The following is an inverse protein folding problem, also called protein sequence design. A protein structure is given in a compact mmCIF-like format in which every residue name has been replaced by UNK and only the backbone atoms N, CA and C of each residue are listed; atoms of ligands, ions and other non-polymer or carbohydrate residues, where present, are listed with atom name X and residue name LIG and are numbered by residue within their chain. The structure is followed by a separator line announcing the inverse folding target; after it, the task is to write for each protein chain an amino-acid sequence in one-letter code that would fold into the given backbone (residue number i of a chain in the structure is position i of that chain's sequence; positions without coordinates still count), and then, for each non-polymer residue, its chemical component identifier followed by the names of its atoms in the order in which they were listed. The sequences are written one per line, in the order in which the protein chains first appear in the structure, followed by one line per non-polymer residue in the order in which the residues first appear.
data_IF_198689254990
#
_entry.id   IF_198689254990
#
_cell.length_a   1.000
_cell.length_b   1.000
_cell.length_c   1.000
_cell.angle_alpha   90.00
_cell.angle_beta   90.00
_cell.angle_gamma   90.00
#
_symmetry.space_group_name_H-M   'P 1'
#
loop_
_entity.id
_entity.type
_entity.pdbx_description
1 polymer ?
#
# COMPACT_ATOMS: atom_id res chain seq x y z
N UNK A 1 13.89 64.11 10.65
CA UNK A 1 13.95 62.50 10.86
C UNK A 1 15.10 61.95 10.28
N UNK A 2 15.83 61.72 11.72
CA UNK A 2 17.33 61.55 11.65
C UNK A 2 17.82 60.09 10.91
N UNK A 3 18.83 60.11 9.98
CA UNK A 3 19.21 59.39 9.00
C UNK A 3 19.02 58.20 9.44
N UNK A 4 19.77 57.63 11.03
CA UNK A 4 19.41 57.14 12.01
C UNK A 4 17.84 56.24 12.02
N UNK A 5 17.03 56.87 11.53
CA UNK A 5 15.88 56.02 12.45
C UNK A 5 14.57 55.84 10.70
N UNK A 6 15.58 56.19 9.68
CA UNK A 6 14.96 55.73 8.36
C UNK A 6 15.66 54.03 8.51
N UNK A 7 17.18 54.28 8.92
CA UNK A 7 17.74 52.94 8.60
C UNK A 7 17.48 51.94 9.55
N UNK A 8 16.85 52.08 10.59
CA UNK A 8 16.30 51.38 11.60
C UNK A 8 14.77 50.44 11.11
N UNK A 9 14.47 51.74 10.32
CA UNK A 9 12.96 51.24 9.48
C UNK A 9 13.14 50.31 8.55
N UNK A 10 14.03 50.74 7.52
CA UNK A 10 14.62 49.92 6.61
C UNK A 10 15.11 48.13 7.02
N UNK A 11 15.63 48.22 8.20
CA UNK A 11 16.25 47.06 8.97
C UNK A 11 15.14 46.38 9.37
N UNK A 12 14.14 47.02 10.09
CA UNK A 12 13.01 46.20 10.24
C UNK A 12 12.18 45.74 9.56
N UNK A 13 11.70 46.49 8.20
CA UNK A 13 11.04 45.86 7.16
C UNK A 13 12.11 45.01 6.35
N UNK A 14 13.31 44.45 6.45
CA UNK A 14 13.88 43.54 5.64
C UNK A 14 13.62 42.11 6.95
N UNK A 15 13.63 42.54 8.01
CA UNK A 15 13.64 41.43 9.14
C UNK A 15 11.87 40.94 8.84
N UNK A 16 11.15 41.44 8.66
CA UNK A 16 9.59 41.40 8.83
C UNK A 16 9.50 40.82 7.77
N UNK A 17 10.53 41.02 6.50
CA UNK A 17 10.17 40.63 5.00
C UNK A 17 10.43 39.05 5.57
N UNK A 18 12.21 39.08 5.78
CA UNK A 18 12.50 37.76 6.15
C UNK A 18 11.86 36.52 6.53
N UNK A 19 11.12 37.00 7.76
CA UNK A 19 10.35 36.37 8.83
C UNK A 19 9.03 35.53 8.32
N UNK A 20 8.51 36.39 7.04
CA UNK A 20 7.51 36.33 6.59
C UNK A 20 7.45 35.20 5.12
N UNK A 21 8.78 34.99 5.16
CA UNK A 21 9.68 33.91 4.59
C UNK A 21 9.74 32.66 5.02
N UNK A 22 10.15 32.85 5.85
CA UNK A 22 10.44 31.87 6.99
C UNK A 22 9.14 30.42 7.73
N UNK A 23 8.28 31.56 7.56
CA UNK A 23 6.99 30.83 7.86
C UNK A 23 6.21 29.84 6.66
N UNK A 24 7.12 28.80 6.46
CA UNK A 24 6.63 27.54 5.62
C UNK A 24 5.69 26.77 6.70
N UNK A 25 4.82 27.17 6.14
CA UNK A 25 3.78 26.22 7.48
C UNK A 25 4.23 24.20 7.50
N UNK A 26 4.86 24.06 8.12
CA UNK A 26 4.50 22.50 8.39
C UNK A 26 3.42 22.04 8.69
N UNK A 27 3.25 21.02 7.85
CA UNK A 27 1.69 20.28 7.50
C UNK A 27 0.83 20.65 8.70
N UNK A 28 -0.28 21.51 8.71
CA UNK A 28 -1.46 20.75 9.06
C UNK A 28 -2.68 20.52 7.84
N UNK A 29 -3.06 19.37 8.23
CA UNK A 29 -4.22 19.02 6.45
C UNK A 29 -5.48 19.62 6.44
N UNK A 30 -5.54 20.80 5.66
CA UNK A 30 -6.54 21.73 5.06
C UNK A 30 -6.67 20.77 3.42
N UNK A 31 -7.86 20.31 3.61
CA UNK A 31 -8.45 19.73 2.40
C UNK A 31 -8.55 20.83 1.33
N UNK A 32 -7.25 20.99 0.29
CA UNK A 32 -8.06 22.00 -0.83
C UNK A 32 -9.00 21.38 -1.91
N UNK A 33 -10.32 22.42 -1.23
CA UNK A 33 -11.27 22.61 -2.47
C UNK A 33 -11.83 21.27 -3.26
N UNK A 34 -12.92 20.50 -2.45
CA UNK A 34 -13.59 19.55 -3.20
C UNK A 34 -13.11 18.50 -4.27
N UNK A 35 -11.93 17.89 -3.74
CA UNK A 35 -11.56 16.60 -4.67
C UNK A 35 -12.30 15.65 -4.09
N UNK A 36 -12.32 14.45 -4.93
CA UNK A 36 -12.83 13.28 -4.42
C UNK A 36 -11.72 13.04 -3.23
N UNK A 37 -12.23 11.90 -2.18
CA UNK A 37 -11.57 10.88 -1.39
C UNK A 37 -10.12 10.60 -1.92
N UNK A 38 -9.18 10.03 -1.29
CA UNK A 38 -7.92 9.40 -1.40
C UNK A 38 -8.53 7.87 -1.93
N UNK A 39 -9.36 7.44 -1.19
CA UNK A 39 -10.00 6.21 -2.05
C UNK A 39 -10.79 5.83 -3.88
N UNK A 40 -11.39 7.27 -3.45
CA UNK A 40 -12.21 7.74 -4.64
C UNK A 40 -11.21 7.98 -5.96
N UNK A 41 -10.22 9.14 -5.67
CA UNK A 41 -9.03 9.19 -6.69
C UNK A 41 -8.42 7.59 -7.04
N UNK A 42 -8.40 6.72 -6.13
CA UNK A 42 -7.75 5.92 -6.37
C UNK A 42 -8.63 4.93 -7.22
N UNK A 43 -9.56 4.66 -6.92
CA UNK A 43 -10.78 4.24 -7.78
C UNK A 43 -10.77 4.71 -9.38
N UNK A 44 -10.94 6.17 -9.35
CA UNK A 44 -10.76 6.67 -10.34
C UNK A 44 -9.45 6.24 -11.38
N UNK A 45 -8.42 6.55 -10.59
CA UNK A 45 -7.38 6.49 -11.33
C UNK A 45 -7.10 5.06 -12.19
N UNK A 46 -7.93 3.74 -11.26
CA UNK A 46 -7.83 2.17 -11.86
C UNK A 46 -8.61 2.36 -12.82
N UNK A 47 -9.60 3.01 -12.83
CA UNK A 47 -10.59 2.67 -14.05
C UNK A 47 -10.13 3.38 -15.12
N UNK A 48 -8.97 4.68 -15.37
CA UNK A 48 -8.46 4.83 -16.52
C UNK A 48 -7.46 4.43 -16.58
N UNK A 49 -6.65 3.21 -15.88
CA UNK A 49 -5.42 2.60 -16.22
C UNK A 49 -6.33 0.99 -16.80
N UNK A 50 -7.56 0.37 -16.37
CA UNK A 50 -8.01 -0.20 -16.95
C UNK A 50 -7.87 -1.04 -18.27
N UNK A 51 -8.08 -0.08 -19.24
CA UNK A 51 -8.01 -0.46 -20.37
C UNK A 51 -6.23 -0.58 -21.00
N UNK A 52 -5.53 -0.08 -20.03
CA UNK A 52 -4.27 -0.40 -20.38
C UNK A 52 -3.49 -1.94 -19.20
N UNK A 53 -4.42 -2.46 -18.74
CA UNK A 53 -4.22 -4.05 -18.40
C UNK A 53 -3.72 -5.08 -19.63
N UNK A 54 -2.71 -5.32 -18.47
CA UNK A 54 -1.64 -6.55 -20.00
C UNK A 54 -0.34 -5.49 -20.54
N UNK A 55 -0.54 -3.85 -20.25
CA UNK A 55 0.59 -3.19 -21.01
C UNK A 55 1.86 -3.04 -19.66
N UNK A 56 1.99 -4.32 -18.86
CA UNK A 56 2.49 -3.53 -17.58
C UNK A 56 2.68 -3.29 -16.80
N UNK A 57 0.87 -2.53 -16.30
CA UNK A 57 0.22 -2.52 -15.14
C UNK A 57 -0.46 -3.53 -14.62
N UNK A 58 0.29 -3.51 -13.07
CA UNK A 58 -0.05 -4.68 -12.14
C UNK A 58 -1.38 -4.38 -11.67
N UNK A 59 -1.28 -3.49 -10.71
CA UNK A 59 -2.56 -2.97 -9.67
C UNK A 59 -2.01 -1.82 -9.41
N UNK A 60 -3.08 -1.47 -8.22
CA UNK A 60 -3.52 -0.21 -7.55
C UNK A 60 -3.61 -0.39 -5.95
N UNK A 61 -3.07 0.37 -5.00
CA UNK A 61 -3.39 0.74 -3.58
C UNK A 61 -3.36 2.35 -3.52
N UNK A 62 -3.64 2.71 -2.21
CA UNK A 62 -3.47 3.64 -2.03
C UNK A 62 -2.90 3.63 0.02
N UNK A 63 -2.57 4.47 0.28
CA UNK A 63 -1.54 4.46 1.87
C UNK A 63 -2.33 5.98 2.33
N UNK A 64 -3.23 5.46 3.34
CA UNK A 64 -3.72 6.66 3.99
C UNK A 64 -2.92 7.57 5.07
N UNK A 65 -2.21 6.73 5.43
CA UNK A 65 -0.66 7.29 6.43
C UNK A 65 0.27 8.29 5.75
N UNK A 66 0.18 8.08 4.20
CA UNK A 66 0.86 8.68 3.59
C UNK A 66 0.70 9.73 2.68
N UNK A 67 -1.30 9.28 2.58
CA UNK A 67 -1.88 10.59 1.58
C UNK A 67 -1.18 10.28 0.12
N UNK A 68 -0.97 8.78 -0.21
CA UNK A 68 -0.65 8.89 -1.82
C UNK A 68 -1.71 7.65 -2.21
N UNK A 69 -1.75 7.44 -3.71
CA UNK A 69 -2.30 6.20 -4.70
C UNK A 69 -0.71 5.94 -4.98
N UNK A 70 -0.85 4.59 -4.60
CA UNK A 70 0.34 3.48 -5.58
C UNK A 70 -0.36 2.93 -6.32
N UNK A 71 1.12 2.83 -7.29
CA UNK A 71 0.65 2.13 -8.80
C UNK A 71 1.70 1.36 -8.89
N UNK A 72 1.30 -0.24 -9.22
CA UNK A 72 2.24 -1.54 -9.39
C UNK A 72 2.20 -1.53 -10.50
N UNK A 73 3.91 -1.90 -11.30
CA UNK A 73 3.98 -1.81 -12.60
C UNK A 73 5.15 -3.05 -12.82
N UNK A 74 5.49 -3.79 -14.22
CA UNK A 74 5.88 -4.46 -13.87
C UNK A 74 7.46 -4.29 -14.56
N UNK A 75 7.73 -3.20 -14.87
CA UNK A 75 9.26 -2.54 -15.75
C UNK A 75 8.91 -1.40 -15.49
N UNK A 76 10.62 -0.60 -14.98
CA UNK A 76 10.71 0.89 -15.28
C UNK A 76 10.26 1.61 -16.71
N UNK A 77 10.30 1.01 -17.74
CA UNK A 77 9.61 1.06 -18.94
C UNK A 77 8.57 1.94 -18.68
N UNK A 78 7.51 1.20 -18.39
CA UNK A 78 5.63 1.13 -17.79
C UNK A 78 5.93 2.38 -16.58
N UNK A 79 6.80 2.96 -15.61
CA UNK A 79 6.82 3.15 -14.78
C UNK A 79 6.69 4.98 -15.44
N UNK A 80 7.61 4.45 -16.52
CA UNK A 80 7.53 6.19 -16.94
C UNK A 80 6.04 6.92 -17.68
N UNK A 81 5.36 5.96 -17.92
CA UNK A 81 3.56 6.22 -18.13
C UNK A 81 2.82 6.38 -17.15
N UNK A 82 3.02 6.42 -15.47
CA UNK A 82 2.15 6.31 -14.47
C UNK A 82 2.60 7.93 -14.56
N UNK A 83 1.39 8.60 -13.88
CA UNK A 83 1.46 10.28 -13.79
C UNK A 83 2.19 10.11 -12.60
N UNK A 84 3.06 11.22 -11.56
CA UNK A 84 3.81 11.34 -10.40
C UNK A 84 2.47 12.02 -9.16
N UNK A 85 1.20 12.58 -10.04
CA UNK A 85 -0.09 13.05 -9.21
C UNK A 85 -1.18 12.90 -10.21
N UNK A 86 -2.40 12.62 -9.01
CA UNK A 86 -3.75 12.40 -9.82
C UNK A 86 -4.52 12.58 -8.88
N UNK A 87 -5.62 13.59 -9.24
CA UNK A 87 -6.63 14.42 -8.41
C UNK A 87 -6.37 15.53 -7.65
N UNK A 88 -4.68 15.66 -7.31
CA UNK A 88 -4.26 16.51 -6.02
C UNK A 88 -3.71 15.70 -5.46
N UNK A 89 -3.55 13.86 -5.42
CA UNK A 89 -2.30 13.39 -4.54
C UNK A 89 -1.54 12.86 -5.51
N UNK A 90 -0.09 12.55 -4.43
CA UNK A 90 0.24 12.14 -4.93
C UNK A 90 0.30 10.63 -5.55
N UNK A 91 1.18 9.78 -6.78
CA UNK A 91 1.38 9.05 -6.94
C UNK A 91 2.59 8.36 -6.93
N UNK A 92 2.55 7.52 -6.31
CA UNK A 92 3.97 6.66 -5.92
C UNK A 92 4.00 5.26 -7.12
N UNK A 93 4.69 4.61 -7.76
CA UNK A 93 5.07 3.72 -8.88
C UNK A 93 6.27 2.96 -8.16
N UNK A 94 5.70 1.53 -8.07
CA UNK A 94 6.38 0.64 -7.59
C UNK A 94 6.75 -0.03 -8.29
N UNK A 95 7.36 -1.04 -9.05
CA UNK A 95 8.18 -1.57 -9.98
C UNK A 95 7.75 -3.30 -9.12
N UNK A 96 7.29 -4.11 -9.62
CA UNK A 96 6.83 -5.56 -8.95
C UNK A 96 7.44 -6.72 -10.03
N UNK A 97 7.27 -6.64 -11.02
CA UNK A 97 7.98 -7.73 -11.99
C UNK A 97 6.39 -8.00 -12.32
N UNK A 98 6.64 -8.89 -13.24
CA UNK A 98 5.07 -9.91 -14.07
C UNK A 98 5.07 -10.57 -12.67
N UNK A 99 3.71 -9.99 -12.74
CA UNK A 99 3.08 -11.07 -11.73
C UNK A 99 2.36 -12.53 -12.76
N UNK A 100 2.61 -13.87 -12.33
CA UNK A 100 1.98 -14.69 -13.71
C UNK A 100 1.05 -15.82 -12.17
N UNK A 101 0.16 -16.13 -12.91
CA UNK A 101 -0.53 -17.08 -12.06
C UNK A 101 0.34 -18.58 -12.53
N UNK A 102 0.43 -18.92 -11.76
CA UNK A 102 0.87 -20.68 -11.85
C UNK A 102 -0.22 -21.33 -12.37
N UNK A 103 0.15 -22.03 -12.99
CA UNK A 103 -0.56 -23.02 -14.16
C UNK A 103 -0.72 -24.62 -13.41
N UNK A 104 -0.19 -24.10 -12.20
CA UNK A 104 -0.72 -25.81 -11.66
C UNK A 104 -1.71 -25.87 -10.91
N UNK A 105 -2.48 -27.37 -12.38
CA UNK A 105 -3.91 -27.71 -12.02
C UNK A 105 -3.88 -28.64 -10.20
N UNK A 106 -4.35 -27.51 -9.06
CA UNK A 106 -4.42 -28.23 -7.83
C UNK A 106 -5.21 -29.42 -7.48
N UNK A 107 -4.43 -30.35 -7.55
CA UNK A 107 -5.87 -31.79 -8.02
C UNK A 107 -6.60 -31.50 -6.47
N UNK A 108 -7.60 -31.42 -6.42
CA UNK A 108 -8.72 -31.67 -4.57
C UNK A 108 -8.43 -33.57 -4.56
N UNK A 109 -7.35 -33.34 -3.23
CA UNK A 109 -7.62 -34.78 -2.93
C UNK A 109 -9.02 -35.37 -2.48
N UNK A 110 -9.47 -36.08 -3.38
CA UNK A 110 -11.31 -37.19 -2.71
C UNK A 110 -10.76 -37.32 -1.47
N UNK A 111 -10.12 -37.24 -0.31
CA UNK A 111 -10.45 -37.59 0.86
C UNK A 111 -10.27 -36.73 1.87
N UNK A 112 -10.97 -36.80 3.08
CA UNK A 112 -10.81 -36.36 4.82
C UNK A 112 -10.03 -37.33 5.41
N UNK A 113 -8.53 -37.04 5.00
CA UNK A 113 -7.53 -37.45 6.21
C UNK A 113 -6.69 -36.38 6.44
N UNK A 114 -5.97 -36.15 7.71
CA UNK A 114 -5.92 -34.94 8.65
C UNK A 114 -4.53 -34.44 7.15
N UNK A 115 -4.98 -33.29 6.90
CA UNK A 115 -3.90 -32.58 6.01
C UNK A 115 -2.73 -32.06 6.88
N UNK A 116 -1.72 -32.69 7.63
CA UNK A 116 -0.82 -32.17 7.82
C UNK A 116 0.24 -32.01 7.53
N UNK A 117 0.35 -32.47 6.15
CA UNK A 117 1.85 -32.38 5.41
C UNK A 117 2.05 -31.31 4.97
N UNK A 118 3.10 -30.86 4.38
CA UNK A 118 4.13 -29.92 3.80
C UNK A 118 3.32 -29.55 2.20
N UNK A 119 3.04 -28.66 2.28
CA UNK A 119 2.38 -28.47 0.74
C UNK A 119 3.46 -27.01 0.18
N UNK A 120 3.96 -27.65 -1.29
CA UNK A 120 5.32 -26.53 -1.74
C UNK A 120 4.36 -27.01 -3.27
N UNK A 121 4.49 -25.53 -4.14
CA UNK A 121 4.90 -24.58 -3.46
C UNK A 121 3.09 -24.26 -3.27
N UNK A 122 3.30 -23.07 -2.40
CA UNK A 122 2.19 -22.49 -1.68
C UNK A 122 0.97 -21.37 -2.64
N UNK A 123 0.03 -21.61 -3.15
CA UNK A 123 -0.82 -21.30 -4.13
C UNK A 123 -1.81 -20.26 -3.72
N UNK A 124 -1.98 -19.25 -4.24
CA UNK A 124 -3.29 -18.14 -4.07
C UNK A 124 -4.24 -18.88 -4.11
N UNK A 125 -5.28 -18.53 -3.74
CA UNK A 125 -6.72 -18.61 -3.40
C UNK A 125 -6.66 -20.46 -2.26
N UNK A 126 -5.89 -20.84 -2.13
CA UNK A 126 -6.09 -21.89 -0.81
C UNK A 126 -6.59 -21.80 0.45
N UNK A 127 -7.47 -22.35 0.89
CA UNK A 127 -7.95 -21.99 2.67
C UNK A 127 -6.66 -22.06 3.42
N UNK A 128 -6.87 -21.34 4.41
CA UNK A 128 -5.59 -21.81 5.71
C UNK A 128 -6.06 -21.27 6.78
N UNK A 129 -5.60 -21.79 7.88
CA UNK A 129 -5.99 -21.93 9.55
C UNK A 129 -4.71 -21.85 9.70
N UNK A 130 -4.64 -20.62 10.77
CA UNK A 130 -2.93 -20.86 11.58
C UNK A 130 -3.45 -21.45 12.98
N UNK A 131 -2.81 -22.28 13.69
CA UNK A 131 -2.86 -23.10 14.42
C UNK A 131 -2.71 -22.55 15.93
N UNK A 132 -3.98 -21.77 16.66
CA UNK A 132 -3.48 -21.79 18.15
C UNK A 132 -4.35 -22.16 18.90
N UNK A 133 -4.05 -22.94 20.05
CA UNK A 133 -4.95 -23.86 20.79
C UNK A 133 -6.10 -23.31 21.32
N UNK A 134 -7.25 -24.21 20.94
CA UNK A 134 -8.32 -24.02 21.33
C UNK A 134 -9.42 -22.80 20.59
N UNK A 135 -8.62 -22.50 19.42
CA UNK A 135 -9.33 -21.51 18.35
C UNK A 135 -9.27 -21.66 16.87
N UNK A 136 -10.18 -21.57 16.67
CA UNK A 136 -9.96 -21.66 14.98
C UNK A 136 -10.63 -20.82 14.08
N UNK A 137 -9.42 -21.16 12.95
CA UNK A 137 -10.35 -19.35 11.54
C UNK A 137 -9.68 -20.21 10.56
N UNK A 138 -10.20 -19.28 9.93
CA UNK A 138 -10.26 -19.81 8.68
C UNK A 138 -9.92 -18.59 7.83
N UNK A 139 -9.26 -18.51 6.23
CA UNK A 139 -9.34 -17.49 5.63
C UNK A 139 -8.62 -18.06 4.51
N UNK A 140 -8.22 -17.77 3.05
CA UNK A 140 -8.06 -17.74 2.42
C UNK A 140 -6.38 -16.54 1.84
N UNK A 141 -5.52 -17.90 1.29
CA UNK A 141 -3.97 -17.38 0.99
C UNK A 141 -4.15 -16.32 -0.22
N UNK A 142 -3.32 -15.11 -0.24
CA UNK A 142 -3.45 -14.51 -1.32
C UNK A 142 -2.27 -14.69 -2.27
N UNK A 143 -1.17 -14.20 -1.98
CA UNK A 143 0.01 -14.26 -2.97
C UNK A 143 1.34 -14.88 -2.13
N UNK A 144 2.15 -15.93 -2.99
CA UNK A 144 3.34 -16.09 -2.50
C UNK A 144 4.59 -15.43 -3.05
N UNK A 145 5.24 -14.34 -2.46
CA UNK A 145 6.37 -13.36 -3.43
C UNK A 145 7.42 -14.35 -3.79
N UNK A 146 8.39 -13.61 -4.33
CA UNK A 146 9.33 -14.02 -4.86
C UNK A 146 10.58 -14.66 -3.84
N UNK A 147 10.48 -13.81 -2.87
CA UNK A 147 11.11 -14.23 -1.68
C UNK A 147 10.58 -15.17 -0.41
N UNK A 148 9.88 -15.98 -0.93
CA UNK A 148 9.06 -17.16 -0.13
C UNK A 148 8.11 -16.06 1.04
N UNK A 149 7.90 -15.43 0.79
CA UNK A 149 6.65 -14.52 2.28
C UNK A 149 5.11 -14.68 0.79
N UNK A 150 4.25 -14.44 2.21
CA UNK A 150 3.16 -14.40 2.16
C UNK A 150 2.75 -13.33 2.19
N UNK A 151 1.34 -12.92 0.45
CA UNK A 151 0.91 -11.86 1.45
C UNK A 151 -0.40 -12.37 1.33
N UNK A 152 -1.25 -12.17 2.75
CA UNK A 152 -2.55 -12.88 2.91
C UNK A 152 -3.02 -11.54 3.90
N UNK A 153 -4.17 -11.21 3.74
CA UNK A 153 -5.37 -10.42 5.12
C UNK A 153 -4.04 -10.99 6.67
N UNK A 154 -4.01 -10.22 7.19
CA UNK A 154 -3.32 -9.85 8.95
C UNK A 154 -4.24 -10.61 10.13
N UNK A 155 -5.56 -10.13 9.19
CA UNK A 155 -6.99 -10.83 10.22
C UNK A 155 -6.95 -12.36 10.21
N UNK A 156 -6.67 -12.80 9.02
CA UNK A 156 -6.83 -14.15 8.91
C UNK A 156 -5.76 -14.96 9.24
N UNK A 157 -4.17 -14.65 9.13
CA UNK A 157 -3.63 -15.34 9.53
C UNK A 157 -2.25 -15.03 10.69
N UNK A 158 -2.49 -13.74 10.82
CA UNK A 158 -1.32 -13.06 11.48
C UNK A 158 -1.83 -12.39 12.52
N UNK A 159 -3.39 -12.47 13.43
CA UNK A 159 -3.51 -11.39 14.23
C UNK A 159 -4.31 -12.29 15.10
N UNK A 160 -4.32 -12.07 16.03
CA UNK A 160 -5.05 -13.10 17.66
C UNK A 160 -6.43 -12.59 17.39
N UNK A 161 -7.53 -13.40 17.25
CA UNK A 161 -9.00 -12.61 17.43
C UNK A 161 -9.48 -11.36 18.52
N UNK A 162 -9.15 -12.25 19.68
CA UNK A 162 -9.73 -11.54 20.79
C UNK A 162 -8.83 -9.87 21.45
N UNK A 163 -7.52 -10.11 20.64
CA UNK A 163 -7.02 -9.24 21.30
C UNK A 163 -6.14 -8.03 19.86
N UNK A 164 -5.97 -8.04 19.03
CA UNK A 164 -6.20 -7.64 17.32
C UNK A 164 -4.26 -7.63 17.28
N UNK A 165 -3.55 -8.40 18.39
CA UNK A 165 -2.28 -8.24 18.46
C UNK A 165 -1.73 -9.80 17.44
N UNK A 166 -0.55 -9.09 16.78
CA UNK A 166 -0.10 -9.71 15.85
C UNK A 166 0.57 -11.19 16.81
N UNK A 167 0.08 -12.50 16.22
CA UNK A 167 0.65 -13.55 16.40
C UNK A 167 2.26 -13.47 16.44
N UNK A 168 2.94 -14.75 17.25
CA UNK A 168 4.30 -14.59 17.42
C UNK A 168 4.83 -14.81 15.88
N UNK A 169 6.20 -14.71 15.51
CA UNK A 169 6.70 -14.83 14.39
C UNK A 169 6.98 -16.62 14.44
N UNK A 170 6.86 -17.34 13.13
CA UNK A 170 6.87 -18.44 12.91
C UNK A 170 5.86 -19.88 13.61
N UNK A 171 4.69 -18.81 14.45
CA UNK A 171 3.35 -19.58 14.30
C UNK A 171 2.61 -20.44 13.13
N UNK A 172 2.66 -21.58 13.41
CA UNK A 172 2.24 -22.73 12.31
C UNK A 172 1.19 -22.28 11.27
N UNK A 173 1.51 -21.87 10.30
CA UNK A 173 -0.26 -21.88 9.49
C UNK A 173 -0.27 -23.34 8.89
N UNK A 174 -1.46 -23.61 9.18
CA UNK A 174 -2.57 -25.30 8.41
C UNK A 174 -2.82 -25.29 7.33
N UNK A 175 -3.06 -25.91 6.71
CA UNK A 175 -4.60 -25.78 5.16
C UNK A 175 -5.15 -26.61 5.36
#
# INVERSE_FOLDING_TARGET
MKKEKKLLLFLALVLVGALLFSVVPASAGENPGCGKSLVEAGKTLEQELLPLVGAGFVGIAHSEAEGEVIVFVEDEQTRQRVPRSFEGYTVRTEVTGKIQALSTQVAEPLAYEERRDEVSPLVGGISLSAWVPNQYYAGTLGMVTYDDRILSNAHVIAIEPDTDNFLAPRTPVIQ
#
